data_IF_062424136224
#
_entry.id   IF_062424136224
#
_cell.length_a   1.000
_cell.length_b   1.000
_cell.length_c   1.000
_cell.angle_alpha   90.00
_cell.angle_beta   90.00
_cell.angle_gamma   90.00
#
_symmetry.space_group_name_H-M   'P 1'
#
loop_
_entity.id
_entity.type
_entity.pdbx_description
1 polymer ?
#
# COMPACT_ATOMS: atom_id res chain seq x y z
N UNK A 1 -27.10 -22.28 43.00
CA UNK A 1 -26.33 -22.81 41.82
C UNK A 1 -25.77 -22.02 40.79
N UNK A 2 -24.70 -21.45 40.66
CA UNK A 2 -24.04 -20.69 39.49
C UNK A 2 -23.96 -21.23 38.28
N UNK A 3 -24.72 -20.69 37.44
CA UNK A 3 -24.43 -21.24 35.78
C UNK A 3 -22.87 -20.49 35.35
N UNK A 4 -22.06 -21.15 35.22
CA UNK A 4 -20.96 -21.03 34.69
C UNK A 4 -21.27 -20.94 32.89
N UNK A 5 -21.59 -19.46 32.75
CA UNK A 5 -21.60 -19.28 31.13
C UNK A 5 -19.88 -19.45 30.46
N UNK A 6 -19.85 -20.02 29.77
CA UNK A 6 -18.47 -20.95 29.27
C UNK A 6 -18.14 -19.56 28.02
N UNK A 7 -16.73 -18.87 28.29
CA UNK A 7 -16.64 -18.05 27.30
C UNK A 7 -16.43 -18.86 25.68
N UNK A 8 -17.29 -17.79 24.91
CA UNK A 8 -16.87 -18.21 23.32
C UNK A 8 -15.41 -18.62 23.07
N UNK A 9 -15.33 -19.59 22.91
CA UNK A 9 -13.88 -20.49 22.40
C UNK A 9 -13.74 -18.97 20.75
N UNK A 10 -12.74 -17.77 21.35
CA UNK A 10 -12.60 -17.42 19.46
C UNK A 10 -11.44 -18.30 18.93
N UNK A 11 -11.50 -19.03 19.14
CA UNK A 11 -10.27 -19.89 18.01
C UNK A 11 -11.15 -20.96 16.89
N UNK A 12 -12.73 -20.35 16.97
CA UNK A 12 -13.49 -21.04 15.67
C UNK A 12 -14.29 -19.75 14.74
N UNK A 13 -13.30 -19.11 15.07
CA UNK A 13 -13.62 -18.23 13.68
C UNK A 13 -12.80 -18.01 12.87
N UNK A 14 -13.28 -19.35 11.78
CA UNK A 14 -12.21 -19.41 10.68
C UNK A 14 -12.75 -18.12 9.99
N UNK A 15 -11.70 -17.58 9.31
CA UNK A 15 -11.99 -15.91 8.08
C UNK A 15 -11.55 -17.11 7.16
N UNK A 16 -12.70 -17.40 6.69
CA UNK A 16 -12.96 -17.88 4.91
C UNK A 16 -12.48 -16.59 4.39
N UNK A 17 -11.40 -16.30 3.53
CA UNK A 17 -11.21 -15.66 2.36
C UNK A 17 -11.78 -16.53 1.26
N UNK A 18 -12.69 -15.72 0.76
CA UNK A 18 -13.56 -15.59 -0.39
C UNK A 18 -12.29 -16.07 -1.67
N UNK A 19 -12.37 -16.76 -2.60
CA UNK A 19 -11.56 -16.42 -3.99
C UNK A 19 -12.13 -15.09 -4.70
N UNK A 20 -10.78 -14.26 -4.96
CA UNK A 20 -11.16 -13.22 -5.76
C UNK A 20 -12.08 -13.59 -7.19
N UNK A 21 -12.98 -12.74 -7.10
CA UNK A 21 -13.56 -12.34 -8.27
C UNK A 21 -14.03 -10.97 -8.73
N UNK A 22 -14.26 -10.24 -9.84
CA UNK A 22 -14.25 -9.26 -10.52
C UNK A 22 -15.34 -8.50 -9.69
N UNK A 23 -16.11 -8.91 -8.81
CA UNK A 23 -17.48 -8.27 -8.05
C UNK A 23 -17.15 -8.22 -6.44
N UNK A 24 -16.49 -9.21 -6.17
CA UNK A 24 -16.33 -9.03 -4.52
C UNK A 24 -14.65 -8.48 -3.92
N UNK A 25 -13.91 -7.33 -4.95
CA UNK A 25 -12.69 -6.91 -4.91
C UNK A 25 -12.72 -6.98 -3.32
N UNK A 26 -13.41 -5.81 -2.40
CA UNK A 26 -13.20 -5.00 -1.79
C UNK A 26 -13.64 -5.95 -0.31
N UNK A 27 -14.80 -6.68 0.02
CA UNK A 27 -14.87 -7.81 0.84
C UNK A 27 -13.83 -8.68 0.72
N UNK A 28 -13.05 -8.93 -0.60
CA UNK A 28 -11.86 -9.81 -0.70
C UNK A 28 -10.95 -9.33 -0.25
N UNK A 29 -10.45 -8.04 -0.33
CA UNK A 29 -9.27 -7.08 0.48
C UNK A 29 -9.00 -7.07 1.85
N UNK A 30 -10.16 -6.73 2.06
CA UNK A 30 -10.49 -6.57 3.90
C UNK A 30 -10.23 -8.08 4.22
N UNK A 31 -11.33 -9.04 3.80
CA UNK A 31 -10.58 -10.33 4.72
C UNK A 31 -9.32 -11.02 4.53
N UNK A 32 -8.52 -10.75 3.71
CA UNK A 32 -6.86 -10.78 3.19
C UNK A 32 -6.25 -10.44 4.44
N UNK A 33 -6.46 -8.63 4.21
CA UNK A 33 -5.89 -8.20 5.27
C UNK A 33 -6.23 -8.46 6.51
N UNK A 34 -7.84 -8.38 6.99
CA UNK A 34 -7.43 -9.08 8.26
C UNK A 34 -6.57 -10.33 8.61
N UNK A 35 -6.93 -11.44 7.88
CA UNK A 35 -6.16 -12.82 8.11
C UNK A 35 -4.60 -12.73 7.86
N UNK A 36 -4.00 -12.35 7.22
CA UNK A 36 -2.53 -11.48 7.35
C UNK A 36 -2.43 -10.97 8.56
N UNK A 37 -2.81 -10.28 9.37
CA UNK A 37 -2.95 -9.41 10.21
C UNK A 37 -3.03 -10.39 11.93
N UNK A 38 -4.10 -11.11 11.46
CA UNK A 38 -4.65 -12.39 12.87
C UNK A 38 -3.31 -13.09 12.57
N UNK A 39 -2.36 -13.57 11.48
CA UNK A 39 -1.38 -14.44 11.37
C UNK A 39 0.06 -13.82 11.61
N UNK A 40 -0.05 -12.48 11.72
CA UNK A 40 1.33 -11.77 12.08
C UNK A 40 2.24 -11.92 11.14
N UNK A 41 1.54 -11.97 9.50
CA UNK A 41 2.37 -11.92 8.71
C UNK A 41 2.40 -10.71 7.92
N UNK A 42 1.57 -9.91 8.02
CA UNK A 42 1.36 -7.89 7.76
C UNK A 42 2.78 -7.52 7.85
N UNK A 43 3.78 -7.63 8.32
CA UNK A 43 4.82 -6.69 8.74
C UNK A 43 5.57 -6.47 7.54
N UNK A 44 5.59 -6.91 6.28
CA UNK A 44 6.27 -6.00 5.28
C UNK A 44 5.07 -5.37 4.42
N UNK A 45 3.78 -5.42 4.89
CA UNK A 45 2.94 -4.57 4.27
C UNK A 45 2.88 -3.16 5.08
N UNK A 46 2.37 -3.39 6.69
CA UNK A 46 3.41 -2.50 7.67
C UNK A 46 4.72 -1.62 7.58
N UNK A 47 5.84 -1.91 7.25
CA UNK A 47 6.43 -1.31 7.00
C UNK A 47 7.39 -1.08 5.40
N UNK A 48 8.38 -0.87 5.33
CA UNK A 48 9.44 -0.42 4.44
C UNK A 48 10.52 -1.38 4.17
N UNK A 49 10.56 -2.01 3.10
CA UNK A 49 11.80 -2.52 2.80
C UNK A 49 13.23 -2.29 3.53
N UNK A 50 13.49 -2.84 4.32
CA UNK A 50 14.83 -3.23 5.39
C UNK A 50 15.90 -3.02 4.25
N UNK A 51 16.65 -2.34 4.30
CA UNK A 51 18.66 -1.98 3.36
C UNK A 51 18.72 -3.57 3.31
N UNK A 52 19.08 -3.69 2.31
CA UNK A 52 19.86 -4.88 1.58
C UNK A 52 21.34 -5.44 2.90
N UNK A 53 20.75 -6.39 3.44
CA UNK A 53 21.88 -7.30 4.49
C UNK A 53 23.70 -6.87 3.44
N UNK A 54 24.42 -6.70 3.83
CA UNK A 54 25.48 -6.69 3.42
C UNK A 54 26.72 -7.31 4.66
N UNK A 55 27.56 -7.55 3.90
CA UNK A 55 28.97 -7.94 4.72
C UNK A 55 28.98 -7.62 6.03
N UNK A 56 28.98 -6.26 6.65
CA UNK A 56 29.02 -6.15 7.75
C UNK A 56 27.82 -5.04 8.33
N UNK A 57 26.48 -5.88 8.10
CA UNK A 57 25.42 -5.60 8.82
C UNK A 57 25.61 -6.14 10.42
N UNK A 58 24.78 -5.75 11.21
CA UNK A 58 24.97 -6.09 12.67
C UNK A 58 23.87 -7.25 12.91
N UNK A 59 23.86 -7.92 13.46
CA UNK A 59 22.98 -9.03 13.74
C UNK A 59 21.18 -9.19 13.89
N UNK A 60 21.10 -7.72 14.68
CA UNK A 60 19.53 -7.32 14.74
C UNK A 60 19.22 -6.50 13.05
N UNK A 61 20.33 -6.25 12.65
CA UNK A 61 19.58 -5.68 11.01
C UNK A 61 19.28 -7.37 10.05
N UNK A 62 19.94 -8.09 10.32
CA UNK A 62 19.82 -9.31 9.75
C UNK A 62 18.31 -10.06 10.06
N UNK A 63 18.74 -9.87 11.65
CA UNK A 63 16.79 -10.32 12.16
C UNK A 63 15.82 -9.82 11.56
N UNK A 64 15.99 -8.71 11.32
CA UNK A 64 14.80 -7.26 11.02
C UNK A 64 14.39 -8.00 9.18
N UNK A 65 15.70 -7.97 8.72
CA UNK A 65 15.39 -8.29 6.98
C UNK A 65 14.49 -9.72 6.80
N UNK A 66 15.37 -10.95 7.95
CA UNK A 66 14.61 -11.72 7.83
C UNK A 66 13.20 -11.85 7.84
N UNK A 67 12.82 -11.44 9.44
CA UNK A 67 11.44 -11.09 9.67
C UNK A 67 10.59 -10.66 8.40
N UNK A 68 11.42 -9.27 8.37
CA UNK A 68 10.73 -8.70 7.12
C UNK A 68 10.38 -9.86 5.73
N UNK A 69 10.90 -10.48 5.26
CA UNK A 69 11.36 -11.37 3.75
C UNK A 69 10.23 -12.01 4.17
N UNK A 70 10.57 -13.23 5.56
CA UNK A 70 9.42 -14.09 5.62
C UNK A 70 7.83 -13.53 5.57
N UNK A 71 7.21 -12.21 6.14
CA UNK A 71 6.37 -11.82 5.62
C UNK A 71 5.77 -11.55 4.44
N UNK A 72 7.01 -11.25 3.67
CA UNK A 72 6.71 -10.84 2.63
C UNK A 72 6.30 -12.25 1.40
N UNK A 73 7.37 -13.09 1.93
CA UNK A 73 6.83 -14.26 1.32
C UNK A 73 5.86 -14.96 1.29
N UNK A 74 5.60 -15.34 2.55
CA UNK A 74 4.27 -15.89 3.24
C UNK A 74 2.57 -14.95 2.71
N UNK A 75 3.00 -13.61 2.74
CA UNK A 75 1.85 -12.90 2.07
C UNK A 75 1.55 -13.10 0.63
N UNK A 76 2.46 -12.95 0.13
CA UNK A 76 2.53 -13.31 -1.41
C UNK A 76 2.46 -14.59 -2.14
N UNK A 77 2.62 -15.22 -1.09
CA UNK A 77 2.08 -16.87 -1.11
C UNK A 77 0.02 -16.80 -0.99
N UNK A 78 -0.27 -16.50 0.24
CA UNK A 78 -1.71 -16.71 0.65
C UNK A 78 -2.77 -15.83 -0.34
N UNK A 79 -1.55 -14.56 -0.51
CA UNK A 79 -2.86 -14.05 -1.72
C UNK A 79 -2.73 -14.74 -3.16
N UNK A 80 -1.90 -15.08 -3.84
CA UNK A 80 -1.92 -15.93 -4.90
C UNK A 80 -2.41 -17.30 -4.71
N UNK A 81 -2.60 -17.66 -3.70
CA UNK A 81 -3.57 -18.74 -3.60
C UNK A 81 -5.15 -18.73 -3.64
N UNK A 82 -5.41 -16.69 -3.26
CA UNK A 82 -6.77 -16.77 -3.24
C UNK A 82 -7.27 -15.92 -4.46
N UNK A 83 -6.68 -15.78 -5.51
CA UNK A 83 -6.55 -15.56 -6.73
C UNK A 83 -7.15 -16.40 -7.55
N UNK A 84 -8.36 -16.37 -8.58
CA UNK A 84 -8.80 -17.17 -9.79
C UNK A 84 -8.02 -17.05 -10.74
N UNK A 85 -7.60 -18.48 -11.64
CA UNK A 85 -7.01 -18.40 -12.88
C UNK A 85 -7.25 -17.57 -14.01
N UNK A 86 -8.17 -16.81 -13.89
CA UNK A 86 -8.41 -15.58 -15.05
C UNK A 86 -8.12 -14.14 -14.51
N UNK A 87 -7.53 -14.28 -13.49
CA UNK A 87 -7.15 -12.77 -12.88
C UNK A 87 -5.52 -13.24 -12.73
N UNK A 88 -5.08 -13.99 -12.01
CA UNK A 88 -3.64 -14.33 -11.98
C UNK A 88 -2.56 -14.36 -13.09
N UNK A 89 -3.21 -14.38 -14.25
CA UNK A 89 -2.41 -13.55 -15.31
C UNK A 89 -1.62 -12.39 -14.92
N UNK A 90 -2.55 -11.40 -14.98
CA UNK A 90 -1.86 -9.70 -14.54
C UNK A 90 -1.05 -9.51 -13.52
N UNK A 91 -1.25 -10.16 -12.74
CA UNK A 91 -0.59 -10.30 -11.16
C UNK A 91 0.56 -11.40 -10.47
N UNK A 92 0.76 -12.37 -11.64
CA UNK A 92 1.39 -13.58 -10.89
C UNK A 92 3.11 -12.97 -10.57
N UNK A 93 3.39 -11.80 -11.25
CA UNK A 93 4.62 -11.64 -11.68
C UNK A 93 5.42 -10.66 -10.30
N UNK A 94 4.59 -10.50 -9.43
CA UNK A 94 4.69 -9.28 -8.44
C UNK A 94 5.66 -10.46 -7.25
N UNK A 95 7.11 -10.19 -6.81
CA UNK A 95 7.35 -11.01 -5.86
C UNK A 95 7.30 -9.99 -4.22
N UNK A 96 7.25 -8.51 -4.16
CA UNK A 96 7.01 -8.24 -3.47
C UNK A 96 5.24 -7.87 -3.11
N UNK A 97 4.99 -8.05 -1.74
CA UNK A 97 3.53 -8.05 -0.90
C UNK A 97 2.98 -6.66 -1.51
N UNK A 98 3.52 -5.74 -1.36
CA UNK A 98 2.42 -3.97 -1.29
C UNK A 98 2.52 -4.23 -3.14
N UNK A 99 3.71 -4.57 -4.23
CA UNK A 99 3.52 -4.04 -5.78
C UNK A 99 1.81 -5.11 -6.08
N UNK A 100 2.38 -6.38 -5.19
CA UNK A 100 0.98 -7.15 -5.40
C UNK A 100 -0.53 -6.74 -5.46
N UNK A 101 -0.05 -6.03 -3.73
CA UNK A 101 -1.43 -5.52 -3.94
C UNK A 101 -1.92 -4.09 -4.39
N UNK A 102 -0.99 -3.42 -4.64
CA UNK A 102 -1.00 -2.13 -5.76
C UNK A 102 -1.27 -2.39 -7.59
N UNK A 103 -0.71 -3.62 -7.67
CA UNK A 103 -1.15 -4.22 -8.85
C UNK A 103 -2.42 -4.96 -9.03
N UNK A 104 -3.29 -5.08 -8.42
CA UNK A 104 -4.62 -5.48 -7.52
C UNK A 104 -5.26 -4.40 -7.69
N UNK A 105 -5.35 -3.88 -7.09
CA UNK A 105 -6.14 -2.59 -6.45
C UNK A 105 -5.86 -1.34 -8.17
N UNK A 106 -4.90 -1.92 -9.02
CA UNK A 106 -5.03 -0.74 -10.21
C UNK A 106 -6.16 -1.66 -11.27
N UNK A 107 -5.86 -2.59 -11.14
CA UNK A 107 -6.80 -4.15 -12.10
C UNK A 107 -7.93 -3.32 -11.75
N UNK A 108 -8.57 -3.53 -10.72
CA UNK A 108 -9.93 -3.31 -10.15
C UNK A 108 -10.62 -1.73 -10.04
N UNK A 109 -9.36 -0.69 -10.45
CA UNK A 109 -9.61 0.58 -10.18
C UNK A 109 -10.25 1.01 -11.97
N UNK A 110 -8.97 0.05 -12.78
CA UNK A 110 -9.19 0.09 -13.99
C UNK A 110 -10.48 -0.77 -14.83
N UNK A 111 -11.28 -1.56 -14.08
CA UNK A 111 -12.51 -2.56 -14.00
C UNK A 111 -13.38 -1.29 -14.02
N UNK A 112 -13.32 -0.71 -13.11
CA UNK A 112 -14.45 0.37 -12.47
C UNK A 112 -14.89 1.79 -13.25
N UNK A 113 -13.58 2.21 -14.23
CA UNK A 113 -13.29 2.80 -15.35
C UNK A 113 -14.40 2.64 -16.66
N UNK A 114 -14.00 1.09 -16.97
CA UNK A 114 -14.82 0.52 -17.67
C UNK A 114 -16.01 0.69 -17.76
N UNK A 115 -16.52 0.42 -16.53
CA UNK A 115 -17.88 -0.22 -16.61
C UNK A 115 -18.53 1.41 -16.62
N UNK A 116 -18.07 2.25 -15.87
CA UNK A 116 -18.47 3.80 -16.10
C UNK A 116 -18.91 4.26 -17.28
N UNK A 117 -17.90 4.05 -18.06
CA UNK A 117 -17.67 4.59 -19.66
C UNK A 117 -18.94 3.49 -20.47
N UNK A 118 -19.02 2.52 -19.94
CA UNK A 118 -20.00 1.58 -20.65
C UNK A 118 -21.27 2.10 -20.28
N UNK A 119 -21.78 2.11 -18.91
CA UNK A 119 -23.17 2.74 -18.49
C UNK A 119 -23.19 4.39 -19.13
N UNK A 120 -22.18 5.41 -19.47
CA UNK A 120 -22.19 6.31 -19.96
C UNK A 120 -22.62 6.54 -21.36
N UNK A 121 -22.01 5.16 -21.64
CA UNK A 121 -22.25 5.32 -23.62
C UNK A 121 -23.53 4.72 -23.20
N UNK A 122 -23.87 3.29 -22.66
CA UNK A 122 -25.41 3.23 -22.54
C UNK A 122 -26.75 4.24 -22.31
N UNK A 123 -26.16 4.96 -21.61
CA UNK A 123 -27.35 6.26 -20.36
C UNK A 123 -27.34 7.04 -22.01
N UNK A 124 -26.37 7.36 -22.40
CA UNK A 124 -26.50 8.57 -23.81
C UNK A 124 -27.03 7.84 -25.27
N UNK A 125 -26.89 6.58 -25.75
CA UNK A 125 -27.50 6.09 -26.57
C UNK A 125 -28.56 5.74 -26.76
N UNK A 126 -29.04 5.32 -25.08
CA UNK A 126 -30.78 4.91 -24.84
C UNK A 126 -31.69 5.94 -25.24
N UNK A 127 -32.40 5.43 -26.07
CA UNK A 127 -33.43 6.23 -26.61
C UNK A 127 -34.71 5.50 -26.30
N UNK A 128 -35.85 6.99 -26.50
CA UNK A 128 -36.88 6.34 -26.13
C UNK A 128 -37.78 5.44 -27.72
N UNK A 129 -38.30 4.84 -27.83
CA UNK A 129 -38.08 4.55 -29.25
C UNK A 129 -40.10 3.90 -29.13
N UNK A 130 -40.77 3.90 -27.89
CA UNK A 130 -41.80 3.55 -28.12
C UNK A 130 -42.30 2.52 -27.98
N UNK A 131 -41.35 1.29 -28.32
CA UNK A 131 -41.90 -0.37 -28.24
C UNK A 131 -41.94 -0.82 -26.33
N UNK A 132 -40.64 -0.16 -25.81
CA UNK A 132 -41.35 -0.55 -24.59
C UNK A 132 -41.95 -0.34 -23.32
N UNK A 133 -42.35 0.73 -23.56
CA UNK A 133 -43.44 1.87 -22.97
C UNK A 133 -42.64 2.49 -22.00
N UNK A 134 -43.59 3.45 -21.48
CA UNK A 134 -42.77 4.79 -20.64
C UNK A 134 -42.16 4.60 -19.18
N UNK A 135 -42.92 3.57 -18.49
CA UNK A 135 -42.66 3.28 -16.73
C UNK A 135 -41.07 2.41 -17.28
N UNK A 136 -40.87 1.28 -18.90
CA UNK A 136 -39.99 0.92 -18.76
C UNK A 136 -38.39 1.40 -18.81
N UNK A 137 -39.04 2.02 -19.96
CA UNK A 137 -37.91 3.14 -19.93
C UNK A 137 -37.34 4.04 -18.94
N UNK A 138 -38.05 4.81 -17.76
CA UNK A 138 -37.82 5.83 -16.89
C UNK A 138 -37.19 4.59 -15.92
N UNK A 139 -37.72 3.27 -15.32
CA UNK A 139 -36.68 2.38 -14.97
C UNK A 139 -35.48 1.91 -14.84
N UNK A 140 -35.01 1.98 -16.46
CA UNK A 140 -34.00 1.54 -17.07
C UNK A 140 -32.72 2.67 -17.09
N UNK A 141 -33.72 3.94 -17.28
CA UNK A 141 -32.78 5.24 -16.95
C UNK A 141 -32.66 5.56 -15.60
N UNK A 142 -33.01 5.13 -14.85
CA UNK A 142 -32.92 5.70 -13.28
C UNK A 142 -31.93 4.28 -13.04
N UNK A 143 -32.03 3.14 -13.28
CA UNK A 143 -31.37 2.41 -12.54
C UNK A 143 -29.93 2.26 -13.52
N UNK A 144 -29.41 2.32 -14.50
CA UNK A 144 -28.30 3.10 -14.70
C UNK A 144 -27.73 4.66 -14.47
N UNK A 145 -28.59 5.57 -13.92
CA UNK A 145 -28.39 6.42 -13.15
C UNK A 145 -27.76 6.21 -11.88
N UNK A 146 -28.75 4.91 -11.01
CA UNK A 146 -28.11 4.50 -9.72
C UNK A 146 -27.06 4.01 -9.82
N UNK A 147 -26.15 2.77 -10.44
CA UNK A 147 -25.33 2.53 -11.00
C UNK A 147 -24.23 3.36 -10.76
N UNK A 148 -23.87 4.10 -11.83
CA UNK A 148 -23.02 5.32 -12.35
C UNK A 148 -22.87 6.05 -10.73
N UNK A 149 -23.86 6.42 -9.76
CA UNK A 149 -24.23 7.36 -8.52
C UNK A 149 -23.12 6.26 -7.88
N UNK A 150 -23.21 4.79 -7.34
CA UNK A 150 -22.90 3.97 -6.56
C UNK A 150 -21.29 3.80 -7.08
N UNK A 151 -20.76 3.77 -8.38
CA UNK A 151 -19.59 3.94 -8.45
C UNK A 151 -18.46 5.49 -8.49
N UNK A 152 -19.13 6.44 -7.95
CA UNK A 152 -18.61 7.65 -8.24
C UNK A 152 -18.35 8.17 -6.34
N UNK A 153 -19.13 7.37 -5.61
CA UNK A 153 -19.58 7.04 -4.20
C UNK A 153 -18.06 6.22 -4.00
N UNK A 154 -18.07 5.38 -4.77
CA UNK A 154 -16.91 4.30 -4.60
C UNK A 154 -15.43 4.57 -4.95
N UNK A 155 -15.59 5.71 -6.06
CA UNK A 155 -13.96 6.72 -6.16
C UNK A 155 -13.57 7.56 -5.53
N UNK A 156 -14.55 8.34 -4.73
CA UNK A 156 -14.72 9.32 -3.53
C UNK A 156 -13.73 8.06 -2.67
N UNK A 157 -14.44 7.46 -1.67
CA UNK A 157 -13.69 6.39 -0.85
C UNK A 157 -12.14 6.08 -0.85
N UNK A 158 -12.36 5.31 -2.13
CA UNK A 158 -10.46 5.18 -2.64
C UNK A 158 -9.63 6.06 -2.50
N UNK A 159 -10.37 7.48 -2.85
CA UNK A 159 -9.46 8.82 -2.83
C UNK A 159 -9.12 8.84 -1.38
N UNK A 160 -9.85 9.07 -0.16
CA UNK A 160 -9.77 9.46 0.98
C UNK A 160 -9.03 8.23 1.74
N UNK A 161 -9.02 7.32 1.35
CA UNK A 161 -7.88 5.77 1.99
C UNK A 161 -6.56 6.09 1.95
N UNK A 162 -6.07 6.61 0.53
CA UNK A 162 -4.74 7.06 0.05
C UNK A 162 -4.59 8.40 1.01
N UNK A 163 -5.14 9.67 1.26
CA UNK A 163 -5.12 10.29 2.28
C UNK A 163 -4.67 9.89 3.59
N UNK A 164 -5.30 9.22 4.41
CA UNK A 164 -5.00 8.48 5.66
C UNK A 164 -3.82 8.15 5.67
N UNK A 165 -3.11 7.44 4.72
CA UNK A 165 -1.68 6.56 4.95
C UNK A 165 -0.84 8.14 4.86
N UNK A 166 -1.02 8.84 4.19
CA UNK A 166 0.02 9.96 3.87
C UNK A 166 -0.02 11.19 5.15
N UNK A 167 -0.75 10.80 5.76
CA UNK A 167 -1.03 11.84 7.19
C UNK A 167 -0.16 11.38 8.44
N UNK A 168 0.46 9.93 8.52
CA UNK A 168 1.02 9.67 9.74
C UNK A 168 1.92 9.55 9.59
N UNK A 169 3.17 10.30 8.30
CA UNK A 169 4.41 10.01 8.30
C UNK A 169 4.86 11.79 8.90
N UNK A 170 4.21 12.42 9.22
CA UNK A 170 4.76 13.90 9.75
C UNK A 170 4.31 14.01 10.94
N UNK A 171 5.03 13.46 12.14
CA UNK A 171 4.62 13.60 13.82
C UNK A 171 6.39 14.60 13.48
N UNK A 172 5.62 15.81 13.38
CA UNK A 172 6.93 17.02 13.75
C UNK A 172 7.27 16.67 14.60
N UNK A 173 9.14 16.83 15.43
CA UNK A 173 9.51 16.53 16.24
C UNK A 173 9.64 18.14 16.99
N UNK A 174 9.32 18.04 17.93
CA UNK A 174 9.54 19.41 18.60
C UNK A 174 10.89 19.17 19.35
N UNK A 175 11.71 20.56 18.93
CA UNK A 175 12.59 20.54 19.70
C UNK A 175 12.65 21.47 20.85
N UNK A 176 12.57 20.89 22.02
CA UNK A 176 13.14 21.50 23.23
C UNK A 176 13.78 21.33 23.34
N UNK A 177 14.74 22.87 23.42
CA UNK A 177 15.90 23.15 24.28
C UNK A 177 16.09 23.60 25.68
N UNK A 178 16.43 22.97 26.31
CA UNK A 178 17.02 23.29 27.90
C UNK A 178 18.62 22.32 27.96
N UNK A 179 19.30 23.49 28.93
CA UNK A 179 20.25 23.75 28.99
C UNK A 179 21.51 23.20 30.17
N UNK A 180 21.84 22.19 29.98
CA UNK A 180 23.00 21.82 31.47
C UNK A 180 24.30 21.38 31.25
N UNK A 181 25.11 22.15 31.94
CA UNK A 181 26.45 21.54 31.77
C UNK A 181 27.30 20.75 32.00
N UNK A 182 28.01 20.16 31.94
CA UNK A 182 28.92 18.92 32.13
C UNK A 182 30.25 18.90 31.10
N UNK A 183 31.55 18.55 31.26
CA UNK A 183 32.30 18.87 30.75
C UNK A 183 32.79 17.55 29.99
N UNK A 184 33.68 18.00 28.74
CA UNK A 184 34.25 16.61 28.10
C UNK A 184 35.44 16.48 28.91
N UNK A 185 36.34 15.24 28.01
CA UNK A 185 37.43 14.89 27.72
C UNK A 185 37.64 14.24 25.92
N UNK A 186 38.64 14.46 25.56
CA UNK A 186 38.69 14.36 24.21
C UNK A 186 39.14 13.39 23.30
N UNK A 187 37.92 13.09 22.47
CA UNK A 187 38.56 11.64 21.25
C UNK A 187 38.68 12.28 19.78
N UNK A 188 39.57 12.76 19.47
CA UNK A 188 40.05 12.51 17.83
C UNK A 188 38.81 13.02 16.58
N UNK A 189 38.81 14.29 16.24
CA UNK A 189 38.28 14.91 14.96
C UNK A 189 38.89 13.95 13.97
N UNK A 190 38.60 13.42 13.49
CA UNK A 190 38.81 12.98 11.77
C UNK A 190 38.27 13.87 10.71
N UNK A 191 39.27 15.02 10.81
CA UNK A 191 38.93 15.94 9.58
C UNK A 191 38.64 15.29 8.31
N UNK A 192 37.61 15.25 7.61
CA UNK A 192 37.56 14.36 6.76
C UNK A 192 38.15 15.69 5.76
N UNK A 193 39.56 15.61 4.97
CA UNK A 193 39.56 17.18 4.53
C UNK A 193 38.68 17.00 3.10
N UNK A 194 37.62 18.07 2.94
CA UNK A 194 37.35 18.03 1.90
C UNK A 194 38.08 18.37 0.56
N UNK A 195 38.14 17.44 -0.30
CA UNK A 195 39.17 17.70 -1.39
C UNK A 195 37.86 17.83 -2.82
N UNK A 196 38.93 18.86 -3.77
CA UNK A 196 38.07 19.30 -4.40
C UNK A 196 37.71 18.56 -5.78
N UNK A 197 36.23 18.69 -5.86
CA UNK A 197 35.73 17.38 -6.97
C UNK A 197 36.76 17.53 -8.38
N UNK A 198 36.71 18.51 -8.84
CA UNK A 198 37.37 19.03 -9.85
C UNK A 198 39.06 18.45 -10.21
N UNK A 199 39.66 18.94 -8.89
CA UNK A 199 41.37 18.53 -9.23
C UNK A 199 41.83 17.38 -8.24
N UNK A 200 40.73 17.10 -7.65
CA UNK A 200 41.23 16.15 -6.46
C UNK A 200 42.32 16.17 -5.04
N UNK A 201 42.58 17.87 -5.40
CA UNK A 201 43.78 18.19 -4.48
C UNK A 201 42.83 18.75 -2.81
N UNK A 202 43.50 18.31 -1.44
CA UNK A 202 42.58 18.54 -0.64
C UNK A 202 42.81 20.10 -0.45
N UNK A 203 42.05 21.01 0.64
CA UNK A 203 41.68 22.57 0.93
C UNK A 203 41.26 23.06 0.39
N UNK A 204 40.37 22.98 -0.87
CA UNK A 204 39.23 23.95 -1.03
C UNK A 204 38.22 22.98 -2.15
N UNK A 205 37.12 23.88 -2.37
CA UNK A 205 36.01 23.63 -3.01
C UNK A 205 36.02 23.74 -4.64
N UNK A 206 35.54 22.86 -5.46
CA UNK A 206 35.19 23.11 -6.72
C UNK A 206 35.22 24.51 -6.96
N UNK A 207 34.29 25.36 -6.71
CA UNK A 207 34.40 27.11 -6.53
C UNK A 207 35.37 27.98 -6.25
N UNK A 208 36.20 27.20 -5.83
CA UNK A 208 37.59 27.92 -4.87
C UNK A 208 39.01 27.72 -5.77
N UNK A 209 38.20 26.50 -7.25
CA UNK A 209 39.76 26.02 -7.99
C UNK A 209 40.61 26.74 -9.29
N UNK A 210 41.66 27.17 -8.33
CA UNK A 210 41.94 28.12 -9.61
C UNK A 210 42.46 27.26 -11.06
N UNK A 211 42.46 26.20 -11.03
CA UNK A 211 42.27 25.29 -12.60
C UNK A 211 40.83 25.66 -12.92
N UNK A 212 39.87 25.39 -11.85
CA UNK A 212 38.16 25.67 -13.07
C UNK A 212 37.99 27.30 -12.93
N UNK A 213 38.77 27.99 -12.85
CA UNK A 213 38.55 29.45 -12.82
C UNK A 213 39.45 30.00 -14.48
N UNK A 214 40.16 29.21 -14.72
CA UNK A 214 41.08 29.35 -15.86
C UNK A 214 41.12 28.66 -17.07
#
# INVERSE_FOLDING_TARGET
>A
MAEVVQPANVSDMKCDIPELRGDNYKVWKERVLLHLGWMDIDYAIRKDEPPAIMATSTPDAVDLYEKWERSNHLSVMLIKTKITASIRGSVDQHTKVKDLLKAIDEQFATSDKTVAITLIMKFTTMKFTGIRGVREHIMNMRDITAQLKTLEEEERFMMEEGERVNLTVHEKKRKDHAKGKGSIPPQAVIKKESKCFFCKKKGHMKKECSKFKS
#
